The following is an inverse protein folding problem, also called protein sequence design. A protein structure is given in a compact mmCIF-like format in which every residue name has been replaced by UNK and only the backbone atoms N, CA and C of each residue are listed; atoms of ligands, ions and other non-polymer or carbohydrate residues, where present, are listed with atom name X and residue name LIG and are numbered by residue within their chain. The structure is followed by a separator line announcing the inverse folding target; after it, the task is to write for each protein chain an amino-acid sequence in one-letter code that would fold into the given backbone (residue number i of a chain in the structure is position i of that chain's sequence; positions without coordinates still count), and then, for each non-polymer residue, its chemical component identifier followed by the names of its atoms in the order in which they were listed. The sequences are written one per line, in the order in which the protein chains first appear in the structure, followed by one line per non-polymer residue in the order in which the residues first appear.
data_IF_571979554612
#
_entry.id   IF_571979554612
#
_cell.length_a   1.000
_cell.length_b   1.000
_cell.length_c   1.000
_cell.angle_alpha   90.00
_cell.angle_beta   90.00
_cell.angle_gamma   90.00
#
_symmetry.space_group_name_H-M   'P 1'
#
loop_
_entity.id
_entity.type
_entity.pdbx_description
1 polymer ?
#
# COMPACT_ATOMS: atom_id res chain seq x y z
N UNK A 1 15.40 -7.31 -53.96
CA UNK A 1 15.73 -7.61 -51.96
C UNK A 1 15.09 -8.92 -51.81
N UNK A 2 16.23 -10.07 -50.99
CA UNK A 2 15.40 -11.04 -50.88
C UNK A 2 16.32 -11.40 -49.60
N UNK A 3 15.65 -11.21 -48.09
CA UNK A 3 15.80 -11.25 -46.97
C UNK A 3 15.96 -12.63 -46.74
N UNK A 4 17.14 -13.50 -46.08
CA UNK A 4 17.87 -14.94 -45.79
C UNK A 4 16.87 -14.77 -44.57
N UNK A 5 16.02 -15.98 -44.31
CA UNK A 5 15.72 -16.45 -43.13
C UNK A 5 16.88 -17.38 -42.50
N UNK A 6 16.46 -17.82 -40.87
CA UNK A 6 17.88 -18.65 -40.20
C UNK A 6 18.01 -19.92 -40.55
N UNK A 7 18.61 -20.38 -40.98
CA UNK A 7 19.31 -21.87 -41.11
C UNK A 7 18.46 -22.62 -40.21
N UNK A 8 18.11 -24.25 -41.12
CA UNK A 8 17.42 -25.03 -40.11
C UNK A 8 18.73 -26.36 -40.19
N UNK A 9 19.21 -26.32 -38.90
CA UNK A 9 20.18 -27.00 -38.31
C UNK A 9 19.62 -28.15 -37.64
N UNK A 10 19.73 -29.27 -38.33
CA UNK A 10 20.14 -30.87 -37.77
C UNK A 10 18.74 -31.25 -37.08
N UNK A 11 18.65 -33.11 -37.69
CA UNK A 11 17.74 -33.50 -36.75
C UNK A 11 18.37 -33.85 -35.81
N UNK A 12 17.38 -33.93 -34.49
CA UNK A 12 16.81 -35.05 -33.29
C UNK A 12 17.71 -36.51 -33.58
N UNK A 13 18.72 -36.43 -33.06
CA UNK A 13 19.30 -38.06 -32.78
C UNK A 13 19.07 -38.11 -31.43
N UNK A 14 18.24 -39.03 -30.73
CA UNK A 14 17.92 -39.51 -29.45
C UNK A 14 19.24 -39.92 -29.00
N UNK A 15 19.72 -39.37 -27.96
CA UNK A 15 21.48 -39.79 -27.03
C UNK A 15 21.16 -40.83 -26.31
N UNK A 16 22.08 -42.03 -26.74
CA UNK A 16 22.29 -42.86 -25.66
C UNK A 16 22.74 -42.46 -24.45
N UNK A 17 22.16 -43.23 -23.53
CA UNK A 17 22.46 -42.71 -21.84
C UNK A 17 23.77 -44.01 -21.78
N UNK A 18 24.67 -44.12 -21.13
CA UNK A 18 25.71 -44.71 -20.39
C UNK A 18 25.73 -44.73 -18.99
N UNK A 19 24.95 -45.75 -18.57
CA UNK A 19 24.87 -46.16 -16.88
C UNK A 19 26.61 -46.02 -16.22
N UNK A 20 26.00 -45.29 -15.09
CA UNK A 20 26.92 -45.40 -13.74
C UNK A 20 28.16 -44.90 -13.74
N UNK A 21 28.58 -43.81 -13.59
CA UNK A 21 29.91 -43.46 -12.40
C UNK A 21 28.80 -42.12 -11.41
N UNK A 22 29.19 -43.16 -9.96
CA UNK A 22 28.19 -42.35 -9.47
C UNK A 22 28.18 -40.68 -9.45
N UNK A 23 27.37 -39.97 -9.49
CA UNK A 23 26.70 -38.80 -9.17
C UNK A 23 26.05 -38.67 -7.48
N UNK A 24 27.41 -37.79 -6.44
CA UNK A 24 26.86 -37.43 -5.44
C UNK A 24 25.94 -36.69 -5.54
N UNK A 25 24.41 -36.67 -4.90
CA UNK A 25 23.15 -35.92 -5.47
C UNK A 25 23.60 -34.34 -5.04
N UNK A 26 23.49 -33.86 -6.08
CA UNK A 26 23.60 -32.16 -5.60
C UNK A 26 21.98 -31.82 -5.47
N UNK A 27 22.15 -31.36 -3.94
CA UNK A 27 20.57 -30.80 -3.68
C UNK A 27 19.87 -30.12 -4.89
N UNK A 28 18.31 -30.11 -5.16
CA UNK A 28 18.14 -29.15 -5.77
C UNK A 28 18.38 -27.55 -5.03
N UNK A 29 19.00 -26.84 -5.23
CA UNK A 29 18.52 -25.68 -5.10
C UNK A 29 17.09 -25.08 -5.17
N UNK A 30 16.70 -24.81 -4.21
CA UNK A 30 15.23 -24.28 -3.65
C UNK A 30 15.43 -22.97 -4.09
N UNK A 31 14.53 -22.61 -5.08
CA UNK A 31 14.31 -21.30 -5.53
C UNK A 31 13.35 -20.67 -4.41
N UNK A 32 13.26 -20.07 -3.37
CA UNK A 32 12.73 -19.36 -2.68
C UNK A 32 11.75 -18.69 -3.27
N UNK A 33 10.74 -18.52 -2.97
CA UNK A 33 9.83 -17.02 -3.92
C UNK A 33 10.23 -16.21 -3.52
N UNK A 34 11.04 -15.28 -4.20
CA UNK A 34 11.21 -14.47 -3.88
C UNK A 34 9.88 -13.13 -3.61
N UNK A 35 9.59 -12.98 -2.81
CA UNK A 35 8.51 -12.09 -2.07
C UNK A 35 8.36 -10.52 -3.30
N UNK A 36 7.42 -10.76 -3.97
CA UNK A 36 6.89 -9.29 -4.38
C UNK A 36 6.89 -7.99 -3.40
N UNK A 37 7.39 -7.21 -3.50
CA UNK A 37 7.57 -6.25 -2.91
C UNK A 37 7.39 -4.73 -3.19
N UNK A 38 6.64 -4.22 -3.01
CA UNK A 38 6.10 -2.66 -3.00
C UNK A 38 6.60 -1.99 -2.37
N UNK A 39 7.58 -0.75 -2.52
CA UNK A 39 7.91 0.37 -1.65
C UNK A 39 7.34 1.72 -1.75
N UNK A 40 6.30 1.70 -0.44
CA UNK A 40 5.08 2.84 -0.86
C UNK A 40 5.80 4.18 -0.10
N UNK A 41 6.01 5.40 -1.04
CA UNK A 41 6.98 6.44 -0.38
C UNK A 41 5.97 7.19 0.64
N UNK A 42 6.43 7.47 2.02
CA UNK A 42 5.83 7.80 3.06
C UNK A 42 5.04 9.23 2.32
N UNK A 43 5.45 10.13 1.74
CA UNK A 43 4.38 10.90 0.98
C UNK A 43 3.11 10.32 0.12
N UNK A 44 3.30 8.93 -0.35
CA UNK A 44 2.07 8.70 -0.80
C UNK A 44 0.71 8.45 0.12
N UNK A 45 1.39 7.39 1.20
CA UNK A 45 0.88 7.93 2.76
C UNK A 45 -0.06 8.87 3.37
N UNK A 46 0.68 9.88 3.08
CA UNK A 46 0.33 10.94 3.61
C UNK A 46 -0.89 11.60 2.36
N UNK A 47 -0.55 11.82 0.95
CA UNK A 47 -1.70 12.05 0.01
C UNK A 47 -2.62 10.83 0.30
N UNK A 48 -2.74 10.18 0.36
CA UNK A 48 -4.07 9.15 0.88
C UNK A 48 -4.37 9.55 1.99
N UNK A 49 -4.01 9.86 3.02
CA UNK A 49 -4.72 10.16 4.39
C UNK A 49 -5.13 11.71 4.36
N UNK A 50 -4.96 12.41 3.54
CA UNK A 50 -5.56 13.80 2.95
C UNK A 50 -6.80 13.64 1.94
N UNK A 51 -6.78 12.53 0.96
CA UNK A 51 -7.73 12.46 -0.04
C UNK A 51 -8.73 11.72 0.62
N UNK A 52 -9.12 10.56 1.63
CA UNK A 52 -9.51 10.14 2.78
C UNK A 52 -10.55 11.33 3.55
N UNK A 53 -9.99 12.15 3.82
CA UNK A 53 -10.43 13.24 4.55
C UNK A 53 -11.82 13.76 4.00
N UNK A 54 -13.65 13.84 4.66
CA UNK A 54 -14.58 14.50 4.27
C UNK A 54 -14.33 15.89 3.53
N UNK A 55 -15.23 16.38 2.98
CA UNK A 55 -15.21 17.67 2.76
C UNK A 55 -15.43 18.38 3.98
N UNK A 56 -15.25 19.75 3.98
CA UNK A 56 -15.45 20.54 5.22
C UNK A 56 -16.78 21.02 5.27
N UNK A 57 -17.17 20.48 6.06
CA UNK A 57 -19.04 20.53 6.90
C UNK A 57 -19.18 22.41 6.67
N UNK A 58 -18.68 23.20 5.70
CA UNK A 58 -19.04 24.72 5.78
C UNK A 58 -20.55 24.74 6.31
N UNK A 59 -21.67 24.04 6.05
CA UNK A 59 -22.96 25.02 6.86
C UNK A 59 -22.94 24.50 8.39
N UNK A 60 -22.18 22.88 8.82
CA UNK A 60 -21.94 23.21 10.28
C UNK A 60 -21.21 24.19 11.20
N UNK A 61 -20.09 24.31 10.10
CA UNK A 61 -18.97 25.84 10.34
C UNK A 61 -19.63 26.95 10.42
N UNK A 62 -20.67 27.56 9.67
CA UNK A 62 -21.00 28.68 9.50
C UNK A 62 -22.70 28.32 10.69
N UNK A 63 -23.05 27.65 10.86
CA UNK A 63 -24.24 27.91 11.82
C UNK A 63 -23.45 27.88 13.21
N UNK A 64 -22.52 27.63 13.70
CA UNK A 64 -21.48 27.62 14.84
C UNK A 64 -20.82 28.83 15.02
N UNK A 65 -20.33 29.33 13.42
CA UNK A 65 -19.72 31.06 13.78
C UNK A 65 -21.12 31.19 14.34
N UNK A 66 -22.32 31.70 13.28
CA UNK A 66 -23.41 32.34 14.12
C UNK A 66 -23.61 32.11 15.30
N UNK A 67 -23.84 31.40 16.17
CA UNK A 67 -23.93 31.01 17.31
C UNK A 67 -23.03 31.53 18.23
N UNK A 68 -21.53 31.63 17.93
CA UNK A 68 -20.69 32.79 18.58
C UNK A 68 -21.07 33.91 18.41
N UNK A 69 -21.46 34.54 17.04
CA UNK A 69 -21.80 35.90 17.26
C UNK A 69 -23.04 36.07 17.92
N UNK A 70 -23.61 35.34 17.93
CA UNK A 70 -25.19 35.85 18.72
C UNK A 70 -24.67 35.25 20.28
N UNK A 71 -23.87 34.92 20.55
CA UNK A 71 -23.46 34.75 22.24
C UNK A 71 -24.34 33.14 22.50
N UNK A 72 -24.58 32.70 21.87
CA UNK A 72 -25.56 31.53 22.28
C UNK A 72 -24.84 30.04 22.38
N UNK A 73 -23.61 29.82 21.44
CA UNK A 73 -22.61 29.13 21.46
C UNK A 73 -22.41 28.16 23.02
N UNK A 74 -21.82 28.97 23.88
CA UNK A 74 -21.70 28.35 25.12
C UNK A 74 -22.60 27.90 26.55
N UNK A 75 -23.11 26.97 26.39
CA UNK A 75 -24.15 26.77 27.46
C UNK A 75 -23.31 25.44 28.60
N UNK A 76 -23.69 25.69 30.05
CA UNK A 76 -23.75 24.74 30.60
C UNK A 76 -22.93 23.50 30.33
N UNK A 77 -23.94 22.68 29.46
CA UNK A 77 -23.56 21.87 29.20
C UNK A 77 -22.61 21.32 28.43
N UNK A 78 -22.37 22.39 27.00
CA UNK A 78 -20.93 22.81 26.05
C UNK A 78 -19.91 22.71 27.18
N UNK A 79 -19.99 23.24 28.03
CA UNK A 79 -18.86 23.66 28.80
C UNK A 79 -18.45 21.98 29.79
N UNK A 80 -19.41 21.44 30.10
CA UNK A 80 -18.42 20.71 31.08
C UNK A 80 -18.38 19.78 30.19
N UNK A 81 -18.55 19.66 29.00
CA UNK A 81 -18.54 18.44 27.82
C UNK A 81 -16.72 18.62 27.72
N UNK A 82 -16.58 20.14 27.24
CA UNK A 82 -15.61 20.65 27.02
C UNK A 82 -14.22 21.07 27.82
N UNK A 83 -14.76 20.42 29.49
CA UNK A 83 -13.35 20.34 30.55
C UNK A 83 -13.41 19.00 30.40
N UNK A 84 -14.36 18.07 30.40
CA UNK A 84 -13.95 16.61 30.37
C UNK A 84 -13.30 16.51 29.25
N UNK A 85 -13.57 16.41 28.01
CA UNK A 85 -12.72 16.37 26.95
C UNK A 85 -11.42 16.95 26.77
N UNK A 86 -10.99 18.25 27.92
CA UNK A 86 -9.73 18.69 28.04
C UNK A 86 -8.48 17.77 29.02
N UNK A 87 -9.59 16.94 29.98
CA UNK A 87 -8.90 16.49 30.89
C UNK A 87 -8.81 15.29 30.05
N UNK A 88 -9.54 14.48 29.52
CA UNK A 88 -9.36 13.27 28.80
C UNK A 88 -8.17 13.44 28.24
N UNK A 89 -7.87 14.55 27.19
CA UNK A 89 -6.58 15.09 26.08
C UNK A 89 -5.13 14.88 27.34
N UNK A 90 -5.18 15.16 28.32
CA UNK A 90 -4.26 15.57 29.28
C UNK A 90 -3.53 14.12 30.08
N UNK A 91 -4.38 13.66 29.94
CA UNK A 91 -3.99 11.82 30.84
C UNK A 91 -3.53 11.06 30.23
#
# INVERSE_FOLDING_TARGET
MKVRGPAEFGGAEPVRSLDAVGEKPLKPTQATPRPDGVEISEMARFLEKLSRLPDIRQDKVDAVKQQIAQGTYLTPEKLEKAIDSLLEDLL
#
